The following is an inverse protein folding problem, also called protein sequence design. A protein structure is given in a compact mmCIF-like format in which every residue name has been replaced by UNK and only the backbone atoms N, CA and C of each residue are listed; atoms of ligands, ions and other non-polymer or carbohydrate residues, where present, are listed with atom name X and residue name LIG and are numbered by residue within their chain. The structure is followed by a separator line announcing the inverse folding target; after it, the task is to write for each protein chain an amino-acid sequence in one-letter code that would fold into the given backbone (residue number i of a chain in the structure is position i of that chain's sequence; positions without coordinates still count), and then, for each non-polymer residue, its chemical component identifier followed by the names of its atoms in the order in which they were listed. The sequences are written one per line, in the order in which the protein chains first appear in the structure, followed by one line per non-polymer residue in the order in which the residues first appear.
data_IF_218748463496
#
_entry.id   IF_218748463496
#
_cell.length_a   1.000
_cell.length_b   1.000
_cell.length_c   1.000
_cell.angle_alpha   90.00
_cell.angle_beta   90.00
_cell.angle_gamma   90.00
#
_symmetry.space_group_name_H-M   'P 1'
#
loop_
_entity.id
_entity.type
_entity.pdbx_description
1 polymer ?
#
# COMPACT_ATOMS: atom_id res chain seq x y z
N UNK A 1 1.36 53.78 17.31
CA UNK A 1 1.43 52.20 17.76
C UNK A 1 0.79 51.24 16.76
N UNK A 2 0.72 50.58 16.48
CA UNK A 2 0.03 49.22 15.21
C UNK A 2 -0.03 47.98 16.43
N UNK A 3 -1.17 47.37 16.12
CA UNK A 3 -1.31 46.10 16.74
C UNK A 3 -0.46 45.02 15.69
N UNK A 4 -0.18 44.27 16.70
CA UNK A 4 0.08 43.29 16.08
C UNK A 4 -0.80 42.26 15.46
N UNK A 5 -0.94 41.98 13.86
CA UNK A 5 -0.91 40.92 13.09
C UNK A 5 -1.59 39.45 14.11
N UNK A 6 -3.00 38.95 14.21
CA UNK A 6 -2.74 37.38 14.69
C UNK A 6 -2.77 36.45 13.28
N UNK A 7 -1.74 36.10 13.29
CA UNK A 7 -1.04 34.85 12.10
C UNK A 7 -1.12 33.23 13.25
N UNK A 8 -1.38 32.98 13.29
CA UNK A 8 -1.49 31.87 14.19
C UNK A 8 -2.55 30.72 14.51
N UNK A 9 -3.16 29.65 14.41
CA UNK A 9 -3.13 28.75 14.60
C UNK A 9 -4.44 27.94 13.68
N UNK A 10 -3.19 27.19 12.88
CA UNK A 10 -3.46 25.92 12.10
C UNK A 10 -2.75 25.26 11.95
N UNK A 11 -1.08 24.92 12.17
CA UNK A 11 -0.15 24.45 12.09
C UNK A 11 -0.07 22.91 13.40
N UNK A 12 -0.85 22.73 14.38
CA UNK A 12 -0.48 22.38 15.43
C UNK A 12 -1.27 20.90 15.66
N UNK A 13 -2.05 20.43 14.88
CA UNK A 13 -2.98 19.72 15.18
C UNK A 13 -2.08 18.22 14.59
N UNK A 14 -0.94 18.39 13.72
CA UNK A 14 -0.05 17.40 13.40
C UNK A 14 1.21 16.40 13.90
N UNK A 15 1.56 17.06 14.69
CA UNK A 15 2.89 16.63 15.16
C UNK A 15 2.57 15.21 15.93
N UNK A 16 3.05 14.80 15.31
CA UNK A 16 3.21 13.11 15.77
C UNK A 16 2.97 12.33 14.99
N UNK A 17 2.17 12.51 13.86
CA UNK A 17 1.73 11.00 12.56
C UNK A 17 2.54 11.66 11.76
N UNK A 18 2.52 10.26 11.41
CA UNK A 18 3.00 9.84 9.66
C UNK A 18 1.87 10.51 8.72
N UNK A 19 2.16 10.92 7.63
CA UNK A 19 1.48 11.94 6.79
C UNK A 19 2.31 11.63 5.30
N UNK A 20 0.85 11.79 4.55
CA UNK A 20 1.06 11.72 2.66
C UNK A 20 1.26 13.17 2.42
N UNK A 21 1.77 13.50 0.94
CA UNK A 21 1.56 14.48 -0.17
C UNK A 21 -0.28 14.46 -0.48
N UNK A 22 -0.44 15.52 -0.50
CA UNK A 22 -1.63 15.35 -1.11
C UNK A 22 -2.10 14.96 -2.41
N UNK A 23 -0.74 15.04 -3.23
CA UNK A 23 -0.18 14.89 -4.83
C UNK A 23 -0.68 13.25 -4.66
N UNK A 24 -0.75 12.96 -3.68
CA UNK A 24 -0.85 10.86 -3.55
C UNK A 24 -2.16 10.84 -3.93
N UNK A 25 -3.15 11.49 -2.70
CA UNK A 25 -4.42 11.45 -2.74
C UNK A 25 -4.72 12.07 -4.36
N UNK A 26 -4.24 13.35 -4.98
CA UNK A 26 -4.71 13.45 -6.43
C UNK A 26 -4.69 12.75 -6.70
N UNK A 27 -3.77 12.17 -7.35
CA UNK A 27 -2.69 10.82 -7.94
C UNK A 27 -4.02 9.45 -8.04
N UNK A 28 -4.10 8.86 -6.94
CA UNK A 28 -5.08 8.32 -6.27
C UNK A 28 -6.62 8.21 -7.21
N UNK A 29 -6.66 9.48 -6.99
CA UNK A 29 -9.06 9.79 -7.14
C UNK A 29 -8.62 9.77 -9.42
N UNK A 30 -7.16 10.27 -9.50
CA UNK A 30 -7.23 10.91 -10.74
C UNK A 30 -7.68 10.04 -12.30
N UNK A 31 -8.96 10.08 -12.69
CA UNK A 31 -9.43 9.35 -13.57
C UNK A 31 -10.61 7.87 -13.22
N UNK A 32 -10.68 8.32 -12.14
CA UNK A 32 -11.89 7.47 -11.08
C UNK A 32 -13.16 7.79 -11.79
N UNK A 33 -14.08 7.26 -12.21
CA UNK A 33 -15.54 7.73 -12.64
C UNK A 33 -16.69 7.65 -11.57
N UNK A 34 -15.88 8.69 -10.94
CA UNK A 34 -16.64 9.22 -9.68
C UNK A 34 -17.23 10.53 -9.89
N UNK A 35 -18.50 10.60 -9.35
CA UNK A 35 -19.35 12.14 -9.61
C UNK A 35 -18.49 12.96 -8.35
N UNK A 36 -18.62 14.23 -8.42
CA UNK A 36 -18.76 15.19 -7.74
C UNK A 36 -19.03 15.20 -6.34
N UNK A 37 -20.54 15.17 -5.90
CA UNK A 37 -21.15 14.75 -5.12
C UNK A 37 -20.63 13.13 -3.83
N UNK A 38 -20.55 12.18 -4.71
CA UNK A 38 -20.35 10.78 -4.20
C UNK A 38 -18.59 10.73 -3.67
N UNK A 39 -17.89 11.91 -4.72
CA UNK A 39 -16.53 12.26 -3.94
C UNK A 39 -16.56 13.04 -2.68
N UNK A 40 -17.03 14.00 -2.60
CA UNK A 40 -17.64 14.66 -1.56
C UNK A 40 -17.70 14.02 -0.21
N UNK A 41 -18.59 12.91 -0.44
CA UNK A 41 -19.37 12.09 0.65
C UNK A 41 -17.71 11.08 1.44
N UNK A 42 -17.55 11.34 0.19
CA UNK A 42 -16.09 10.48 0.83
C UNK A 42 -15.12 10.71 1.25
N UNK A 43 -15.09 12.40 1.01
CA UNK A 43 -13.54 13.25 1.34
C UNK A 43 -14.30 13.76 2.80
N UNK A 44 -15.80 13.92 2.67
CA UNK A 44 -16.22 14.03 4.58
C UNK A 44 -16.00 12.61 5.36
N UNK A 45 -16.27 11.29 4.85
CA UNK A 45 -16.43 10.50 5.56
C UNK A 45 -14.61 10.36 5.51
N UNK A 46 -13.42 10.56 5.49
CA UNK A 46 -12.35 10.39 5.35
C UNK A 46 -11.60 11.88 6.33
N UNK A 47 -12.74 12.48 6.45
CA UNK A 47 -12.24 13.69 7.06
C UNK A 47 -11.09 14.11 6.78
N UNK A 48 -11.31 14.47 5.28
CA UNK A 48 -10.24 15.67 4.22
C UNK A 48 -11.44 16.57 4.15
N UNK A 49 -10.63 17.56 4.21
CA UNK A 49 -11.31 18.89 3.41
C UNK A 49 -11.36 18.53 1.52
N UNK A 50 -12.43 19.21 1.24
CA UNK A 50 -12.15 19.01 -0.32
C UNK A 50 -11.29 20.54 -0.64
N UNK A 51 -11.32 21.45 0.15
CA UNK A 51 -10.20 22.36 -0.72
C UNK A 51 -8.46 21.91 0.17
N UNK A 52 -8.50 21.03 0.16
CA UNK A 52 -7.06 20.55 0.90
C UNK A 52 -6.36 20.36 -0.60
N UNK A 53 -7.36 19.04 -1.68
CA UNK A 53 -7.29 19.15 -2.73
C UNK A 53 -6.12 20.11 -3.46
N UNK A 54 -6.98 21.25 -3.51
CA UNK A 54 -6.52 22.20 -4.09
C UNK A 54 -5.18 23.03 -3.58
N UNK A 55 -4.81 22.87 -2.56
CA UNK A 55 -3.61 23.06 -2.02
C UNK A 55 -2.42 22.42 -2.16
N UNK A 56 -1.15 23.25 -2.87
CA UNK A 56 0.07 22.64 -3.68
C UNK A 56 1.13 21.47 -2.82
N UNK A 57 0.94 21.90 -1.20
CA UNK A 57 1.70 21.39 -0.26
C UNK A 57 0.66 20.80 1.06
N UNK A 58 -0.27 20.90 0.77
CA UNK A 58 -1.41 20.13 1.24
C UNK A 58 -1.06 18.42 1.74
N UNK A 59 -1.22 18.25 3.55
CA UNK A 59 -0.60 16.93 3.50
C UNK A 59 -1.98 16.11 4.05
N UNK A 60 -2.19 15.04 4.20
CA UNK A 60 -3.31 14.16 4.67
C UNK A 60 -2.68 13.18 5.62
N UNK A 61 -3.16 12.31 6.38
CA UNK A 61 -2.78 11.33 7.62
C UNK A 61 -2.67 10.34 6.80
N UNK A 62 -2.29 8.79 7.53
CA UNK A 62 -2.31 7.88 6.94
C UNK A 62 -3.62 7.49 6.64
N UNK A 63 -4.22 7.59 7.93
CA UNK A 63 -5.24 7.24 8.35
C UNK A 63 -6.89 7.57 7.51
N UNK A 64 -6.32 8.74 7.24
CA UNK A 64 -7.30 9.88 6.15
C UNK A 64 -7.72 8.75 4.78
N UNK A 65 -5.89 9.18 4.48
CA UNK A 65 -6.04 8.05 3.44
C UNK A 65 -6.58 6.87 3.23
N UNK A 66 -6.19 5.90 4.08
CA UNK A 66 -7.02 4.66 4.29
C UNK A 66 -8.41 4.71 4.40
N UNK A 67 -8.92 6.01 4.56
CA UNK A 67 -10.51 5.69 4.62
C UNK A 67 -11.07 5.94 3.80
N UNK A 68 -10.69 6.85 2.41
CA UNK A 68 -10.66 7.29 1.45
C UNK A 68 -10.86 6.58 0.67
N UNK A 69 -9.38 5.36 0.85
CA UNK A 69 -8.46 4.56 -0.28
C UNK A 69 -10.33 3.36 0.03
N UNK A 70 -10.34 3.03 1.00
CA UNK A 70 -11.46 2.26 1.88
C UNK A 70 -13.15 2.43 1.39
N UNK A 71 -13.20 3.81 1.43
CA UNK A 71 -14.70 4.17 0.36
C UNK A 71 -14.38 4.35 -1.40
N UNK A 72 -13.55 4.43 -1.85
CA UNK A 72 -13.45 4.21 -3.26
C UNK A 72 -13.56 2.80 -3.55
N UNK A 73 -12.84 1.84 -2.93
CA UNK A 73 -12.39 0.99 -2.97
C UNK A 73 -14.24 -0.24 -2.96
N UNK A 74 -14.90 0.37 -1.98
CA UNK A 74 -16.02 -0.09 -1.59
C UNK A 74 -17.32 0.37 -2.97
N UNK A 75 -17.02 1.23 -2.86
CA UNK A 75 -17.66 2.03 -4.07
C UNK A 75 -17.37 1.69 -5.22
N UNK A 76 -16.34 1.10 -5.90
CA UNK A 76 -16.43 0.83 -7.19
C UNK A 76 -16.17 -0.95 -7.24
N UNK A 77 -16.57 -1.66 -5.95
CA UNK A 77 -16.26 -2.71 -5.99
C UNK A 77 -15.48 -3.23 -6.51
N UNK A 78 -13.87 -2.76 -5.97
CA UNK A 78 -12.44 -2.72 -6.60
C UNK A 78 -12.00 -2.64 -5.72
N UNK A 79 -10.86 -3.58 -5.05
CA UNK A 79 -9.79 -3.56 -3.82
C UNK A 79 -8.76 -2.74 -4.35
N UNK A 80 -8.32 -2.14 -5.97
CA UNK A 80 -7.26 -1.69 -6.23
C UNK A 80 -7.94 -0.75 -7.56
N UNK A 81 -8.31 0.16 -6.69
CA UNK A 81 -9.50 1.26 -7.79
C UNK A 81 -9.00 1.44 -9.11
N UNK A 82 -9.52 1.29 -10.01
CA UNK A 82 -9.25 1.34 -11.25
C UNK A 82 -7.61 1.11 -11.75
N UNK A 83 -7.19 0.34 -11.42
CA UNK A 83 -5.52 0.02 -11.35
C UNK A 83 -4.97 -1.05 -12.45
N UNK A 84 -6.42 -1.98 -12.40
CA UNK A 84 -6.10 -3.13 -13.48
C UNK A 84 -6.66 -3.41 -14.13
N UNK A 85 -6.51 -3.94 -15.24
CA UNK A 85 -7.53 -3.34 -16.81
C UNK A 85 -9.22 -4.38 -16.55
N UNK A 86 -9.00 -5.16 -15.10
CA UNK A 86 -10.58 -5.79 -14.75
C UNK A 86 -10.48 -5.76 -12.78
N UNK A 87 -11.38 -5.34 -12.74
CA UNK A 87 -12.07 -4.77 -11.26
C UNK A 87 -11.28 -5.92 -10.10
N UNK A 88 -10.95 -5.62 -9.26
CA UNK A 88 -10.26 -6.69 -8.23
C UNK A 88 -11.57 -6.61 -7.35
N UNK A 89 -12.29 -7.40 -7.88
CA UNK A 89 -13.85 -7.44 -6.83
C UNK A 89 -13.60 -7.51 -4.64
N UNK A 90 -14.28 -7.12 -4.40
CA UNK A 90 -14.22 -6.85 -2.83
C UNK A 90 -14.25 -8.48 -2.27
N UNK A 91 -13.48 -8.61 -1.89
CA UNK A 91 -13.38 -9.99 -1.05
C UNK A 91 -11.80 -10.85 -1.86
N UNK A 92 -11.56 -10.07 -2.63
CA UNK A 92 -10.52 -10.87 -3.64
C UNK A 92 -9.04 -10.61 -2.69
N UNK A 93 -8.63 -9.71 -1.67
CA UNK A 93 -7.31 -9.95 -1.26
C UNK A 93 -7.75 -11.09 -0.12
N UNK A 94 -8.98 -11.23 0.44
CA UNK A 94 -9.52 -12.26 1.74
C UNK A 94 -8.83 -13.69 0.90
N UNK A 95 -9.36 -14.01 0.03
CA UNK A 95 -9.27 -15.05 -0.59
C UNK A 95 -7.50 -15.44 -0.83
N UNK A 96 -6.89 -14.40 -1.58
CA UNK A 96 -5.69 -14.37 -1.79
C UNK A 96 -4.69 -14.33 -0.42
N UNK A 97 -5.17 -14.19 0.79
CA UNK A 97 -4.43 -13.69 1.99
C UNK A 97 -5.01 -15.74 2.76
N UNK A 98 -6.28 -15.90 2.27
CA UNK A 98 -6.47 -17.35 2.59
C UNK A 98 -5.54 -18.64 2.03
N UNK A 99 -4.88 -18.53 0.96
CA UNK A 99 -4.56 -19.50 0.30
C UNK A 99 -2.93 -19.61 0.99
N UNK A 100 -2.08 -18.52 1.44
CA UNK A 100 -0.99 -18.22 1.76
C UNK A 100 -1.08 -18.44 3.54
N UNK A 101 -2.09 -18.85 3.75
CA UNK A 101 -2.15 -18.92 5.90
C UNK A 101 -1.76 -20.31 6.03
N UNK A 102 -2.15 -21.51 5.17
CA UNK A 102 -1.52 -22.57 5.55
C UNK A 102 -0.31 -23.51 4.94
N UNK A 103 0.68 -22.10 4.29
CA UNK A 103 2.21 -22.44 3.71
C UNK A 103 3.24 -22.47 4.55
N UNK A 104 3.87 -23.91 4.86
CA UNK A 104 4.55 -23.79 5.39
C UNK A 104 5.87 -22.77 5.64
N UNK A 105 6.58 -22.33 4.87
CA UNK A 105 7.28 -20.84 4.81
C UNK A 105 6.83 -19.88 4.05
N UNK A 106 7.48 -18.75 4.57
CA UNK A 106 6.77 -17.48 3.35
C UNK A 106 7.43 -17.64 1.98
N UNK A 107 8.47 -18.75 1.68
CA UNK A 107 8.76 -18.73 0.03
C UNK A 107 7.40 -19.63 -0.49
N UNK A 108 6.77 -20.12 0.01
CA UNK A 108 5.78 -21.20 -0.46
C UNK A 108 4.91 -19.59 -0.49
N UNK A 109 4.03 -19.25 0.66
CA UNK A 109 3.14 -18.54 0.68
C UNK A 109 3.23 -17.75 -0.82
N UNK A 110 4.74 -16.79 -1.07
CA UNK A 110 4.53 -15.77 -2.02
C UNK A 110 4.46 -16.60 -3.65
N UNK A 111 5.23 -17.56 -3.48
CA UNK A 111 4.66 -18.81 -4.66
C UNK A 111 3.01 -18.91 -4.67
N UNK A 112 2.44 -19.44 -3.81
CA UNK A 112 0.87 -19.40 -4.07
C UNK A 112 0.54 -17.70 -4.53
N UNK A 113 0.82 -16.76 -3.64
CA UNK A 113 0.16 -15.10 -4.16
C UNK A 113 0.78 -14.91 -5.91
N UNK A 114 1.82 -15.43 -5.90
CA UNK A 114 2.59 -15.21 -7.21
C UNK A 114 1.32 -15.93 -8.92
N UNK A 115 0.91 -17.19 -7.67
CA UNK A 115 -0.08 -18.35 -8.76
C UNK A 115 -1.25 -17.66 -8.80
N UNK A 116 -1.91 -17.30 -7.80
CA UNK A 116 -3.09 -16.25 -7.46
C UNK A 116 -3.10 -15.28 -8.66
N UNK A 117 -2.29 -14.26 -8.61
CA UNK A 117 -2.00 -12.99 -9.14
C UNK A 117 -2.56 -13.28 -10.56
N UNK A 118 -1.42 -14.42 -11.08
CA UNK A 118 -1.99 -15.02 -12.56
C UNK A 118 -3.34 -15.04 -13.27
N UNK A 119 -4.08 -15.91 -11.96
CA UNK A 119 -5.49 -16.05 -12.47
C UNK A 119 -6.39 -14.93 -12.83
N UNK A 120 -6.14 -13.91 -11.48
CA UNK A 120 -6.49 -12.72 -11.48
C UNK A 120 -6.40 -11.63 -12.68
N UNK A 121 -5.15 -11.71 -13.09
CA UNK A 121 -4.66 -10.89 -14.25
C UNK A 121 -3.47 -11.35 -15.08
N UNK A 122 -3.96 -11.18 -16.60
CA UNK A 122 -2.88 -11.68 -17.31
C UNK A 122 -1.64 -10.80 -17.48
N UNK A 123 -2.02 -9.50 -17.04
CA UNK A 123 -1.00 -8.57 -17.74
C UNK A 123 0.17 -8.13 -17.14
N UNK A 124 0.17 -8.94 -15.65
CA UNK A 124 0.80 -8.73 -14.35
C UNK A 124 1.75 -9.62 -14.08
N UNK A 125 3.18 -10.04 -14.12
CA UNK A 125 3.89 -11.26 -14.10
C UNK A 125 4.68 -10.75 -12.88
N UNK A 126 4.85 -11.54 -11.79
CA UNK A 126 5.66 -11.62 -10.85
C UNK A 126 6.68 -12.46 -10.76
N UNK A 127 7.82 -12.74 -10.22
CA UNK A 127 8.77 -13.37 -10.03
C UNK A 127 9.37 -13.58 -8.79
N UNK A 128 10.17 -14.31 -8.46
CA UNK A 128 10.76 -14.38 -6.71
C UNK A 128 12.17 -15.39 -7.45
N UNK A 129 13.24 -14.58 -7.15
CA UNK A 129 14.25 -15.15 -6.79
C UNK A 129 14.91 -15.33 -5.58
N UNK A 130 16.07 -15.94 -5.64
CA UNK A 130 16.46 -16.40 -4.72
C UNK A 130 17.81 -16.72 -4.60
N UNK A 131 19.15 -15.74 -4.06
CA UNK A 131 20.83 -16.92 -4.13
C UNK A 131 20.99 -16.78 -2.65
N UNK A 132 22.22 -16.95 -2.87
CA UNK A 132 22.77 -16.79 -0.95
C UNK A 132 22.74 -15.46 -0.24
N UNK A 133 23.04 -14.64 -1.14
CA UNK A 133 22.67 -12.91 -0.65
C UNK A 133 21.72 -12.45 -0.52
N UNK A 134 21.08 -12.50 -1.46
CA UNK A 134 19.17 -11.66 -1.66
C UNK A 134 18.28 -12.56 -1.82
N UNK A 135 17.19 -12.45 -1.52
CA UNK A 135 15.47 -12.52 -2.28
C UNK A 135 15.26 -10.97 -2.73
N UNK A 136 14.71 -11.36 -4.13
CA UNK A 136 14.20 -10.31 -4.76
C UNK A 136 12.40 -10.67 -5.49
N UNK A 137 11.71 -10.09 -4.80
CA UNK A 137 10.03 -10.05 -5.75
C UNK A 137 10.50 -8.96 -6.53
N UNK A 138 10.24 -9.52 -7.83
CA UNK A 138 9.88 -8.76 -8.94
C UNK A 138 9.01 -8.44 -9.52
N UNK A 139 8.54 -7.44 -10.33
CA UNK A 139 7.38 -7.20 -11.34
C UNK A 139 8.05 -6.59 -12.78
N UNK A 140 8.41 -8.06 -13.77
CA UNK A 140 8.45 -8.13 -15.17
C UNK A 140 7.55 -7.83 -15.80
N UNK A 141 5.94 -7.43 -15.81
CA UNK A 141 5.14 -6.70 -16.78
C UNK A 141 4.00 -6.35 -15.60
N UNK A 142 3.31 -5.22 -16.39
CA UNK A 142 2.03 -4.58 -15.51
C UNK A 142 1.13 -4.37 -16.63
N UNK A 143 -0.23 -4.58 -16.29
CA UNK A 143 -0.95 -4.17 -17.16
C UNK A 143 -0.69 -3.20 -17.53
N UNK A 144 -0.91 -2.56 -19.25
CA UNK A 144 -0.50 -1.48 -19.79
C UNK A 144 -1.88 -0.65 -20.19
N UNK A 145 -3.06 -1.15 -19.15
CA UNK A 145 -4.34 -0.64 -18.99
C UNK A 145 -3.88 -0.12 -17.87
N UNK A 146 -3.37 0.02 -16.91
CA UNK A 146 -3.41 0.51 -15.80
C UNK A 146 -3.56 2.28 -15.83
N UNK A 147 -4.52 2.55 -15.19
CA UNK A 147 -4.29 4.58 -15.08
C UNK A 147 -3.56 5.20 -14.75
N UNK A 148 -2.54 4.59 -13.39
CA UNK A 148 -1.55 4.85 -13.03
C UNK A 148 -0.35 3.77 -12.79
N UNK A 149 0.34 3.71 -13.88
CA UNK A 149 1.58 2.79 -13.79
C UNK A 149 2.35 2.59 -12.58
N UNK A 150 2.27 4.48 -12.12
CA UNK A 150 2.77 4.23 -10.61
C UNK A 150 2.67 4.14 -9.46
N UNK A 151 0.99 4.20 -8.92
CA UNK A 151 0.05 3.85 -8.38
C UNK A 151 0.30 2.56 -8.00
N UNK A 152 0.50 1.51 -9.24
CA UNK A 152 -0.19 0.15 -9.51
C UNK A 152 1.47 -0.66 -8.98
N UNK A 153 2.33 0.27 -9.40
CA UNK A 153 3.41 -0.39 -8.34
C UNK A 153 3.51 -0.15 -7.14
N UNK A 154 3.36 1.08 -6.34
CA UNK A 154 3.39 1.37 -5.49
C UNK A 154 2.24 0.53 -4.07
N UNK A 155 1.58 0.69 -4.47
CA UNK A 155 0.37 0.11 -3.46
C UNK A 155 0.78 -1.61 -4.00
N UNK A 156 1.19 -2.57 -5.05
CA UNK A 156 1.05 -3.33 -5.08
C UNK A 156 2.56 -3.96 -4.42
N UNK A 157 3.48 -3.47 -4.35
CA UNK A 157 4.84 -3.42 -3.50
C UNK A 157 4.13 -3.47 -2.11
N UNK A 158 3.57 -2.67 -1.68
CA UNK A 158 2.93 -2.23 -0.42
C UNK A 158 2.30 -3.41 -0.26
N UNK A 159 1.39 -3.53 -0.78
CA UNK A 159 0.18 -4.74 -0.70
C UNK A 159 1.14 -6.50 -0.29
N UNK A 160 1.93 -6.30 -1.05
CA UNK A 160 3.15 -7.70 -1.18
C UNK A 160 3.99 -7.25 0.61
N UNK A 161 4.65 -6.33 0.37
CA UNK A 161 5.97 -6.09 1.33
C UNK A 161 4.87 -6.74 2.89
N UNK A 162 3.57 -5.88 2.78
CA UNK A 162 2.58 -5.91 4.13
C UNK A 162 2.33 -7.27 4.55
N UNK A 163 1.70 -7.87 3.32
CA UNK A 163 0.76 -9.38 3.58
C UNK A 163 2.19 -10.18 4.28
N UNK A 164 3.16 -10.26 3.66
CA UNK A 164 4.31 -11.24 3.62
C UNK A 164 5.19 -10.58 5.44
N UNK A 165 4.74 -9.54 5.54
CA UNK A 165 5.41 -9.16 7.04
C UNK A 165 4.22 -9.73 7.78
N UNK A 166 3.03 -9.38 7.85
CA UNK A 166 2.04 -9.80 8.74
C UNK A 166 2.12 -10.90 9.03
N UNK A 167 2.53 -12.04 7.53
CA UNK A 167 1.74 -13.52 7.61
C UNK A 167 3.57 -14.08 8.55
N UNK A 168 4.71 -14.09 8.32
CA UNK A 168 5.56 -13.88 9.30
C UNK A 168 5.58 -13.95 10.80
N UNK A 169 4.53 -12.52 11.11
CA UNK A 169 4.51 -11.64 11.74
C UNK A 169 6.07 -11.10 12.71
N UNK A 170 6.52 -10.66 11.56
CA UNK A 170 7.62 -9.67 11.53
C UNK A 170 7.69 -9.35 10.20
N UNK A 171 8.18 -7.76 10.71
CA UNK A 171 8.60 -6.74 9.69
C UNK A 171 9.90 -7.37 8.98
N UNK A 172 9.91 -7.01 7.49
CA UNK A 172 10.76 -7.68 6.85
C UNK A 172 11.70 -6.33 6.15
N UNK A 173 12.98 -6.37 6.62
CA UNK A 173 13.85 -5.12 6.69
C UNK A 173 13.90 -5.33 4.69
N UNK A 174 13.63 -4.15 4.80
CA UNK A 174 14.14 -3.63 2.82
C UNK A 174 15.66 -3.64 2.56
N UNK A 175 16.35 -4.22 2.15
CA UNK A 175 18.09 -3.43 1.70
C UNK A 175 17.53 -2.27 0.35
N UNK A 176 16.90 -2.42 0.06
CA UNK A 176 16.46 -1.53 -1.12
C UNK A 176 15.08 -2.23 -1.75
N UNK A 177 14.32 -0.82 -2.34
CA UNK A 177 12.80 -0.91 -3.27
C UNK A 177 13.70 -0.22 -4.23
N UNK A 178 13.20 -1.04 -5.55
CA UNK A 178 13.89 -0.61 -6.76
C UNK A 178 12.76 -0.17 -7.90
N UNK A 179 12.66 0.92 -8.29
CA UNK A 179 10.96 1.55 -9.04
C UNK A 179 11.73 1.32 -10.35
N UNK A 180 10.56 0.60 -11.47
CA UNK A 180 10.54 1.29 -12.80
C UNK A 180 10.32 2.23 -13.26
N UNK A 181 9.73 3.49 -12.81
CA UNK A 181 9.63 4.77 -12.98
C UNK A 181 10.59 5.77 -12.64
N UNK A 182 10.34 6.71 -13.36
CA UNK A 182 11.27 8.00 -13.00
C UNK A 182 11.10 8.60 -11.76
N UNK A 183 12.08 9.26 -11.44
CA UNK A 183 12.01 9.68 -10.20
C UNK A 183 10.66 10.68 -10.22
N UNK A 184 9.69 10.22 -9.25
CA UNK A 184 8.72 11.37 -8.82
C UNK A 184 9.14 12.87 -8.12
N UNK A 185 8.70 13.86 -8.14
CA UNK A 185 8.38 15.32 -7.21
C UNK A 185 8.94 15.06 -6.19
N UNK A 186 7.64 14.26 -5.41
CA UNK A 186 7.58 13.53 -4.43
C UNK A 186 8.16 12.38 -3.55
N UNK A 187 9.49 12.06 -3.93
CA UNK A 187 10.26 10.90 -3.83
C UNK A 187 11.18 10.76 -2.72
N UNK A 188 10.66 12.22 -1.84
CA UNK A 188 10.65 12.25 -0.59
C UNK A 188 10.23 11.37 0.84
N UNK A 189 8.84 11.18 0.37
CA UNK A 189 7.81 11.16 0.85
C UNK A 189 8.06 9.34 1.22
N UNK A 190 8.82 8.40 0.12
CA UNK A 190 8.97 6.98 0.06
C UNK A 190 9.37 6.52 1.14
N UNK A 191 10.17 7.05 1.53
CA UNK A 191 11.04 6.87 3.22
C UNK A 191 9.87 6.56 4.32
N UNK A 192 9.16 7.04 4.02
CA UNK A 192 7.85 6.52 4.98
C UNK A 192 7.04 5.54 4.48
N UNK A 193 6.69 5.65 3.05
CA UNK A 193 6.29 4.27 2.32
C UNK A 193 7.40 3.33 2.97
N UNK A 194 8.49 2.98 2.56
CA UNK A 194 9.35 1.82 2.91
C UNK A 194 10.12 1.52 3.75
N UNK A 195 10.34 0.51 4.13
CA UNK A 195 11.41 0.12 5.18
C UNK A 195 12.92 -0.05 4.34
N UNK A 196 13.07 1.21 3.50
CA UNK A 196 14.12 0.73 2.87
C UNK A 196 15.14 1.61 2.11
N UNK A 197 15.59 1.69 1.47
CA UNK A 197 16.40 3.20 0.73
C UNK A 197 15.58 2.79 -0.84
N UNK A 198 14.58 4.10 -1.16
CA UNK A 198 13.84 3.97 -2.05
C UNK A 198 15.19 4.13 -3.43
N UNK A 199 14.83 3.33 -5.18
CA UNK A 199 15.87 3.75 -6.07
C UNK A 199 14.99 3.87 -6.88
N UNK A 200 14.71 4.79 -8.03
CA UNK A 200 14.32 5.22 -9.25
C UNK A 200 14.71 4.85 -10.34
N UNK A 201 13.58 5.22 -11.37
CA UNK A 201 14.37 4.77 -12.98
C UNK A 201 15.12 3.38 -13.35
N UNK A 202 14.90 2.40 -12.53
CA UNK A 202 15.42 0.86 -12.77
C UNK A 202 14.66 0.17 -13.81
N UNK A 203 15.56 -0.78 -14.08
CA UNK A 203 14.83 -1.59 -15.65
C UNK A 203 13.96 -2.34 -15.20
N UNK A 204 13.39 -2.62 -13.75
CA UNK A 204 12.25 -3.43 -13.10
C UNK A 204 12.06 -3.13 -11.44
N UNK A 205 10.64 -3.10 -11.26
CA UNK A 205 10.36 -2.78 -9.70
C UNK A 205 10.47 -3.80 -9.08
N UNK A 206 11.35 -3.76 -7.89
CA UNK A 206 11.79 -4.55 -7.45
C UNK A 206 11.88 -4.66 -5.82
N UNK A 207 11.58 -5.45 -4.94
CA UNK A 207 12.09 -5.66 -3.35
C UNK A 207 13.11 -6.60 -2.95
N UNK A 208 14.18 -5.84 -2.41
CA UNK A 208 15.00 -7.11 -2.19
C UNK A 208 15.17 -6.99 -0.98
N UNK A 209 15.59 -7.65 -0.10
CA UNK A 209 16.04 -8.32 1.10
C UNK A 209 16.45 -9.67 1.46
N UNK A 210 17.29 -9.83 3.08
CA UNK A 210 17.38 -10.77 3.02
C UNK A 210 16.86 -12.24 2.98
N UNK A 211 17.58 -13.05 2.41
CA UNK A 211 16.96 -14.28 1.74
C UNK A 211 16.50 -15.02 3.00
N UNK A 212 16.86 -15.23 4.22
CA UNK A 212 16.73 -16.17 5.62
C UNK A 212 15.19 -15.52 5.84
N UNK A 213 14.35 -14.64 5.36
CA UNK A 213 12.88 -14.26 5.37
C UNK A 213 12.34 -15.54 4.71
N UNK A 214 12.91 -15.90 3.77
CA UNK A 214 12.12 -16.45 2.89
C UNK A 214 12.01 -18.20 3.56
N UNK A 215 12.76 -18.48 4.25
CA UNK A 215 12.96 -19.88 5.01
C UNK A 215 11.79 -19.46 6.30
N UNK A 216 11.36 -18.38 7.01
CA UNK A 216 10.52 -18.38 8.40
C UNK A 216 8.86 -19.34 7.99
N UNK A 217 8.75 -19.87 8.99
CA UNK A 217 7.49 -20.63 8.93
C UNK A 217 6.37 -19.72 9.07
N UNK A 218 5.25 -19.52 8.31
CA UNK A 218 3.86 -19.12 8.67
C UNK A 218 3.29 -18.83 9.78
N UNK A 219 3.44 -17.68 10.56
CA UNK A 219 2.76 -18.07 11.68
C UNK A 219 1.57 -19.08 12.13
N UNK A 220 0.92 -19.70 12.78
CA UNK A 220 -0.55 -19.87 12.52
C UNK A 220 -0.90 -18.77 12.81
N UNK A 221 -1.90 -18.08 11.81
CA UNK A 221 -2.86 -17.10 12.37
C UNK A 221 -4.54 -17.37 12.31
N UNK A 222 -5.15 -17.21 13.03
CA UNK A 222 -6.52 -17.24 13.18
C UNK A 222 -7.35 -16.84 11.85
N UNK A 223 -8.48 -16.98 11.81
CA UNK A 223 -9.57 -16.30 10.72
C UNK A 223 -9.98 -15.19 11.09
N UNK A 224 -9.75 -15.06 12.79
CA UNK A 224 -10.00 -13.91 13.43
C UNK A 224 -8.82 -12.75 13.10
N UNK A 225 -7.71 -13.26 13.02
CA UNK A 225 -6.49 -12.11 12.82
C UNK A 225 -6.56 -11.61 11.57
N UNK A 226 -6.88 -12.70 10.52
CA UNK A 226 -6.81 -11.94 9.07
C UNK A 226 -8.06 -11.40 8.87
N UNK A 227 -9.40 -11.31 9.87
CA UNK A 227 -10.59 -11.11 9.72
C UNK A 227 -10.25 -9.47 10.32
N UNK A 228 -9.22 -9.00 11.37
CA UNK A 228 -8.90 -8.14 11.85
C UNK A 228 -7.88 -7.44 10.77
N UNK A 229 -6.84 -8.03 10.25
CA UNK A 229 -5.90 -7.28 9.02
C UNK A 229 -7.33 -6.48 8.00
N UNK A 230 -7.82 -7.36 7.43
CA UNK A 230 -8.94 -6.99 6.67
C UNK A 230 -9.53 -6.20 6.64
N UNK A 231 -10.09 -6.17 8.16
CA UNK A 231 -11.12 -4.38 8.68
C UNK A 231 -10.14 -3.19 8.35
N UNK A 232 -9.09 -3.18 8.95
CA UNK A 232 -8.05 -2.19 9.19
C UNK A 232 -7.44 -1.74 7.15
N UNK A 233 -7.65 -2.94 6.45
CA UNK A 233 -6.68 -2.70 5.11
C UNK A 233 -7.80 -0.88 4.68
N UNK A 234 -7.01 -0.58 4.00
CA UNK A 234 -5.14 -0.52 3.18
C UNK A 234 -4.27 0.06 4.64
N UNK A 235 -4.94 0.27 5.91
CA UNK A 235 -4.42 1.09 6.92
C UNK A 235 -2.82 0.40 7.23
N UNK A 236 -3.43 -0.79 7.95
CA UNK A 236 -2.48 -1.94 8.08
C UNK A 236 -1.28 -2.68 7.40
N UNK A 237 -1.76 -3.13 5.92
CA UNK A 237 -0.09 -3.47 4.66
C UNK A 237 -0.10 -1.76 4.33
N UNK A 238 -0.56 -0.85 4.54
CA UNK A 238 0.39 -0.04 3.76
C UNK A 238 1.01 1.16 4.19
N UNK A 239 1.07 0.89 5.65
CA UNK A 239 1.83 1.49 6.79
C UNK A 239 2.15 1.30 7.96
N UNK A 240 1.53 -0.07 8.39
CA UNK A 240 1.71 -0.41 9.87
C UNK A 240 1.71 -2.06 9.89
N UNK A 241 3.11 -2.25 9.80
CA UNK A 241 3.70 -3.92 9.84
C UNK A 241 4.22 -4.69 10.92
N UNK A 242 3.72 -4.15 12.40
CA UNK A 242 3.90 -5.27 13.57
C UNK A 242 5.06 -4.95 14.16
N UNK A 243 4.85 -5.37 15.47
CA UNK A 243 3.87 -6.12 16.41
C UNK A 243 3.28 -5.54 17.11
N UNK A 244 1.40 -6.49 16.84
CA UNK A 244 0.77 -6.36 17.74
C UNK A 244 1.03 -7.96 18.59
N UNK A 245 1.71 -7.13 19.59
CA UNK A 245 1.36 -7.73 20.56
C UNK A 245 0.81 -7.07 21.75
N UNK A 246 -1.21 -7.39 21.28
CA UNK A 246 -1.65 -7.69 22.00
C UNK A 246 -2.13 -8.91 23.56
N UNK A 247 -1.43 -8.27 24.82
CA UNK A 247 -1.60 -9.73 25.64
C UNK A 247 -2.73 -8.63 26.46
N UNK A 248 -3.83 -9.76 26.27
CA UNK A 248 -4.85 -9.32 27.59
C UNK A 248 -4.06 -9.57 28.50
N UNK A 249 -4.39 -8.30 30.04
CA UNK A 249 -4.74 -8.74 30.95
C UNK A 249 -5.20 -9.93 31.60
#
# INVERSE_FOLDING_TARGET
MPMPSAAGSASTAFAGRPTLPISYVRDFLAGLPIDAPTLHGMLHLATISPTLLAQRHGRVTEEQFAELFRSVALHMDDEMPGLYARPLRCGTLKVLSILMLDAPTLQVAIKRWMQFNRVLDDGSVFTLHRDEREAVIRIDAYPRQARSARLVQELHMKLVHGLCSWIIGARIELERIDFGFARPDDAADYLFMFPGPARFGQPVTAMVFDPKYLDRPVRRRSGLELRDLLHRAPLDWLFDLAPVSRTPL
#
